data_IF_983591486409
#
_entry.id   IF_983591486409
#
_cell.length_a   1.000
_cell.length_b   1.000
_cell.length_c   1.000
_cell.angle_alpha   90.00
_cell.angle_beta   90.00
_cell.angle_gamma   90.00
#
_symmetry.space_group_name_H-M   'P 1'
#
loop_
_entity.id
_entity.type
_entity.pdbx_description
1 polymer ?
#
# COMPACT_ATOMS: atom_id res chain seq x y z
N UNK A 1 11.63 -123.50 7.31
CA UNK A 1 11.65 -122.31 6.36
C UNK A 1 9.59 -121.79 6.40
N UNK A 2 9.11 -122.79 6.65
CA UNK A 2 7.27 -122.38 6.22
C UNK A 2 6.70 -121.53 7.09
N UNK A 3 7.37 -120.98 8.33
CA UNK A 3 6.91 -120.77 9.88
C UNK A 3 7.28 -118.85 9.75
N UNK A 4 8.10 -118.76 8.75
CA UNK A 4 8.95 -117.63 8.90
C UNK A 4 7.84 -116.42 7.40
N UNK A 5 7.88 -117.14 6.75
CA UNK A 5 6.92 -116.51 5.77
C UNK A 5 5.76 -116.12 6.26
N UNK A 6 5.03 -116.98 6.69
CA UNK A 6 3.56 -116.77 7.37
C UNK A 6 3.73 -115.51 8.14
N UNK A 7 4.54 -115.45 9.18
CA UNK A 7 4.50 -114.37 10.00
C UNK A 7 5.42 -113.29 9.29
N UNK A 8 6.14 -112.85 8.21
CA UNK A 8 6.82 -111.38 7.82
C UNK A 8 5.03 -111.23 6.63
N UNK A 9 4.29 -112.43 6.25
CA UNK A 9 3.23 -111.68 5.80
C UNK A 9 2.29 -111.15 6.43
N UNK A 10 1.91 -111.68 8.16
CA UNK A 10 1.01 -111.01 8.28
C UNK A 10 1.79 -109.95 9.23
N UNK A 11 2.64 -109.58 9.11
CA UNK A 11 3.37 -107.77 9.56
C UNK A 11 2.94 -107.04 8.61
N UNK A 12 3.12 -107.56 7.06
CA UNK A 12 3.11 -106.59 6.20
C UNK A 12 1.29 -105.99 6.04
N UNK A 13 0.58 -107.08 6.27
CA UNK A 13 -0.88 -106.92 6.71
C UNK A 13 -1.63 -106.14 7.07
N UNK A 14 -0.67 -105.97 8.54
CA UNK A 14 -0.89 -104.92 9.98
C UNK A 14 -0.41 -103.49 9.37
N UNK A 15 0.73 -103.65 8.42
CA UNK A 15 0.88 -102.25 7.98
C UNK A 15 0.20 -101.29 7.01
N UNK A 16 -0.36 -102.37 6.56
CA UNK A 16 -0.84 -101.46 5.41
C UNK A 16 -2.86 -100.73 5.58
N UNK A 17 -3.34 -101.43 6.84
CA UNK A 17 -4.03 -100.90 7.43
C UNK A 17 -3.88 -99.51 7.99
N UNK A 18 -2.87 -98.84 8.55
CA UNK A 18 -2.97 -97.72 9.07
C UNK A 18 -2.74 -96.55 8.29
N UNK A 19 -2.99 -96.80 6.83
CA UNK A 19 -3.00 -95.73 5.77
C UNK A 19 -4.41 -95.00 5.36
N UNK A 20 -5.59 -94.85 6.15
CA UNK A 20 -6.47 -94.51 5.84
C UNK A 20 -7.28 -94.08 7.02
N UNK A 21 -6.63 -92.46 7.54
CA UNK A 21 -7.24 -91.78 8.64
C UNK A 21 -7.01 -90.60 8.58
N UNK A 22 -6.83 -89.84 7.25
CA UNK A 22 -6.91 -88.58 7.18
C UNK A 22 -8.50 -88.13 7.63
N UNK A 23 -8.71 -87.20 8.89
CA UNK A 23 -9.58 -86.58 9.06
C UNK A 23 -9.74 -85.59 8.37
N UNK A 24 -10.83 -85.22 7.70
CA UNK A 24 -11.52 -84.26 7.26
C UNK A 24 -11.09 -82.97 7.89
N UNK A 25 -9.82 -82.09 7.38
CA UNK A 25 -9.18 -80.58 7.92
C UNK A 25 -10.42 -80.15 7.98
N UNK A 26 -11.27 -79.91 8.78
CA UNK A 26 -12.45 -78.78 8.77
C UNK A 26 -11.66 -77.59 8.65
N UNK A 27 -11.73 -76.86 7.17
CA UNK A 27 -10.93 -75.70 7.40
C UNK A 27 -12.42 -74.90 8.06
N UNK A 28 -11.68 -74.19 8.98
CA UNK A 28 -12.19 -72.96 9.85
C UNK A 28 -12.27 -71.96 8.72
N UNK A 29 -13.87 -71.77 8.21
CA UNK A 29 -14.10 -70.87 8.25
C UNK A 29 -13.60 -69.65 8.50
N UNK A 30 -12.75 -68.79 7.73
CA UNK A 30 -11.67 -67.57 8.08
C UNK A 30 -12.81 -66.46 9.05
N UNK A 31 -12.63 -66.25 10.18
CA UNK A 31 -13.52 -65.75 10.86
C UNK A 31 -13.07 -64.09 10.45
N UNK A 32 -13.61 -63.21 9.32
CA UNK A 32 -13.63 -61.93 9.58
C UNK A 32 -14.06 -61.25 10.47
N UNK A 33 -13.58 -59.81 10.70
CA UNK A 33 -14.42 -59.32 11.85
C UNK A 33 -15.03 -57.99 10.52
N UNK A 34 -16.21 -58.36 10.76
CA UNK A 34 -17.03 -57.26 9.96
C UNK A 34 -17.52 -56.01 11.20
N UNK A 35 -17.56 -54.33 11.03
CA UNK A 35 -17.50 -53.50 11.34
C UNK A 35 -18.95 -53.23 11.12
N UNK A 36 -19.79 -52.71 11.35
CA UNK A 36 -21.02 -52.27 11.62
C UNK A 36 -20.88 -50.88 11.36
N UNK A 37 -20.92 -50.23 10.09
CA UNK A 37 -20.80 -48.58 9.46
C UNK A 37 -22.17 -48.37 10.03
N UNK A 38 -21.81 -47.32 10.90
CA UNK A 38 -23.41 -46.64 10.98
C UNK A 38 -23.14 -45.16 10.73
N UNK A 39 -24.00 -44.37 10.27
CA UNK A 39 -23.63 -43.03 9.71
C UNK A 39 -23.99 -42.08 11.42
N UNK A 40 -23.06 -41.49 11.09
CA UNK A 40 -22.79 -40.44 12.27
C UNK A 40 -22.41 -38.69 11.60
N UNK A 41 -23.24 -38.15 12.16
CA UNK A 41 -23.07 -36.76 11.83
C UNK A 41 -21.97 -35.71 12.49
N UNK A 42 -20.83 -36.32 11.69
CA UNK A 42 -19.33 -35.22 12.28
C UNK A 42 -18.88 -34.09 11.53
N UNK A 43 -19.03 -33.32 12.01
CA UNK A 43 -18.44 -31.81 11.75
C UNK A 43 -16.95 -31.84 11.14
N UNK A 44 -16.71 -31.46 10.42
CA UNK A 44 -15.50 -31.63 9.70
C UNK A 44 -14.73 -30.17 9.21
N UNK A 45 -14.00 -29.43 10.14
CA UNK A 45 -13.56 -28.47 10.16
C UNK A 45 -12.63 -28.19 9.00
N UNK A 46 -13.07 -27.28 8.38
CA UNK A 46 -11.95 -27.10 6.68
C UNK A 46 -11.79 -25.25 6.92
N UNK A 47 -10.24 -25.47 7.04
CA UNK A 47 -9.38 -24.03 7.47
C UNK A 47 -9.26 -23.76 6.06
N UNK A 48 -9.75 -22.44 5.53
CA UNK A 48 -9.25 -21.80 4.45
C UNK A 48 -8.25 -20.33 4.67
N UNK A 49 -7.40 -20.23 4.14
CA UNK A 49 -6.86 -18.87 3.77
C UNK A 49 -7.27 -17.63 3.64
N UNK A 50 -7.34 -16.73 4.68
CA UNK A 50 -8.05 -15.16 4.10
C UNK A 50 -6.82 -14.21 4.60
N UNK A 51 -6.74 -13.29 3.65
CA UNK A 51 -6.24 -12.34 3.50
C UNK A 51 -6.94 -10.93 4.62
N UNK A 52 -7.03 -9.86 5.21
CA UNK A 52 -7.54 -9.31 5.93
C UNK A 52 -6.77 -7.29 5.74
N UNK A 53 -7.40 -7.17 4.98
CA UNK A 53 -6.99 -5.57 4.85
C UNK A 53 -8.10 -4.26 5.36
N UNK A 54 -7.81 -3.41 5.55
CA UNK A 54 -8.33 -2.20 6.25
C UNK A 54 -8.98 -1.46 4.72
N UNK A 55 -10.15 -1.10 5.62
CA UNK A 55 -11.22 -0.40 4.38
C UNK A 55 -10.42 0.32 3.44
N UNK A 56 -9.62 0.90 3.80
CA UNK A 56 -8.33 1.75 2.86
C UNK A 56 -7.05 1.60 3.74
N UNK A 57 -6.01 1.51 2.82
CA UNK A 57 -4.71 1.48 3.36
C UNK A 57 -3.95 2.46 2.34
N UNK A 58 -3.42 3.89 2.64
CA UNK A 58 -3.20 4.93 2.08
C UNK A 58 -1.29 4.68 2.48
N UNK A 59 -0.92 4.32 1.11
CA UNK A 59 0.82 4.72 1.53
C UNK A 59 1.12 6.60 1.01
N UNK A 60 1.81 6.42 2.04
CA UNK A 60 2.02 8.06 2.25
C UNK A 60 3.42 8.39 1.90
N UNK A 61 3.37 9.32 0.68
CA UNK A 61 5.24 9.43 0.18
C UNK A 61 5.03 10.64 0.32
N UNK A 62 6.42 11.73 0.55
CA UNK A 62 6.57 12.94 0.52
C UNK A 62 6.60 13.68 -0.80
N UNK A 63 5.96 14.36 -0.95
CA UNK A 63 6.01 15.22 -2.34
C UNK A 63 7.21 16.39 -2.73
N UNK A 64 7.93 16.66 -1.40
CA UNK A 64 9.09 17.56 -1.81
C UNK A 64 10.20 16.32 -1.33
N UNK A 65 11.49 17.12 -1.22
CA UNK A 65 12.93 15.97 -1.33
C UNK A 65 13.76 16.85 0.11
N UNK A 66 14.12 16.26 0.49
CA UNK A 66 14.69 16.75 2.53
C UNK A 66 15.11 15.80 3.27
N UNK A 67 15.84 16.82 4.34
CA UNK A 67 15.72 15.65 5.63
C UNK A 67 14.63 15.85 6.57
N UNK A 68 14.12 14.69 6.86
CA UNK A 68 13.19 14.88 8.06
C UNK A 68 13.59 15.39 9.74
N UNK A 69 12.93 16.26 9.62
CA UNK A 69 13.65 17.06 11.18
C UNK A 69 12.71 16.54 11.80
N UNK A 70 11.28 15.89 12.08
CA UNK A 70 10.56 15.89 13.25
C UNK A 70 9.61 15.04 12.52
N UNK A 71 9.61 13.53 13.70
CA UNK A 71 8.43 12.69 13.16
C UNK A 71 7.27 12.72 14.59
N UNK A 72 6.22 12.92 14.45
CA UNK A 72 5.46 13.36 15.00
C UNK A 72 4.60 12.26 15.70
N UNK A 73 4.79 10.94 15.05
CA UNK A 73 3.89 9.72 15.72
C UNK A 73 4.74 8.60 15.98
N UNK A 74 3.75 7.42 16.19
CA UNK A 74 4.02 6.67 16.44
C UNK A 74 3.55 5.60 15.79
N UNK A 75 4.52 4.11 15.62
CA UNK A 75 4.16 2.79 14.83
C UNK A 75 2.82 2.27 15.81
N UNK A 76 1.82 1.82 15.23
CA UNK A 76 0.28 2.01 15.64
C UNK A 76 -0.62 3.09 15.94
N UNK A 77 0.15 3.74 15.85
CA UNK A 77 -0.57 5.14 16.86
C UNK A 77 -1.89 5.41 15.69
N UNK A 78 -3.42 5.97 16.70
CA UNK A 78 -4.41 6.33 15.62
C UNK A 78 -4.29 7.83 15.52
N UNK A 79 -4.41 8.26 14.15
CA UNK A 79 -4.22 9.42 13.44
C UNK A 79 -5.97 9.81 13.33
N UNK A 80 -5.93 11.43 13.35
CA UNK A 80 -6.71 11.98 12.74
C UNK A 80 -6.42 12.76 10.95
N UNK A 81 -7.39 12.78 10.22
CA UNK A 81 -7.57 13.67 9.26
C UNK A 81 -6.61 14.81 9.27
N UNK A 82 -5.62 15.71 8.49
CA UNK A 82 -5.38 16.55 8.84
C UNK A 82 -3.71 16.53 9.83
N UNK A 83 -3.87 15.92 10.70
CA UNK A 83 -3.04 15.33 11.86
C UNK A 83 -1.64 15.50 10.90
N UNK A 84 -0.43 16.17 11.91
CA UNK A 84 0.66 15.98 11.00
C UNK A 84 1.69 14.35 11.65
N UNK A 85 2.10 14.50 10.68
CA UNK A 85 3.26 13.15 10.73
C UNK A 85 4.64 13.01 10.39
N UNK A 86 4.86 13.74 9.74
CA UNK A 86 6.32 14.28 9.63
C UNK A 86 6.05 15.79 9.45
N UNK A 87 7.78 15.84 9.50
CA UNK A 87 8.16 17.22 9.31
C UNK A 87 9.42 17.22 8.50
N UNK A 88 9.54 17.79 7.40
CA UNK A 88 10.33 17.98 6.53
C UNK A 88 11.62 19.19 6.58
N UNK A 89 13.01 19.39 6.24
CA UNK A 89 13.81 20.86 6.78
C UNK A 89 12.95 21.42 5.65
N UNK A 90 12.21 22.31 6.55
CA UNK A 90 11.57 23.59 5.81
C UNK A 90 12.57 25.13 5.40
N UNK A 91 13.81 25.15 6.19
CA UNK A 91 14.74 26.09 6.03
C UNK A 91 14.67 26.59 4.56
N UNK A 92 15.14 26.01 3.74
CA UNK A 92 15.17 25.81 2.11
C UNK A 92 14.17 26.46 1.31
N UNK A 93 12.60 26.02 1.71
CA UNK A 93 11.26 26.51 1.18
C UNK A 93 11.26 27.83 1.57
N UNK A 94 11.32 27.85 2.94
CA UNK A 94 11.22 29.58 3.57
C UNK A 94 11.96 30.41 2.75
N UNK A 95 13.17 30.15 3.12
CA UNK A 95 13.90 31.01 2.16
C UNK A 95 13.06 31.23 0.36
N UNK A 96 13.06 30.19 -0.20
CA UNK A 96 12.28 30.36 -1.97
C UNK A 96 10.80 31.12 -1.38
N UNK A 97 10.25 31.10 -0.54
CA UNK A 97 8.76 31.95 -0.38
C UNK A 97 9.25 33.06 -0.39
N UNK A 98 10.46 33.46 0.34
CA UNK A 98 10.77 34.96 0.97
C UNK A 98 11.30 35.44 -0.58
N UNK A 99 11.85 34.78 -1.06
CA UNK A 99 12.34 35.62 -2.17
C UNK A 99 10.82 35.49 -3.58
N UNK A 100 10.01 34.71 -3.62
CA UNK A 100 9.00 34.40 -4.42
C UNK A 100 8.29 35.73 -4.03
N UNK A 101 8.10 36.24 -2.34
CA UNK A 101 7.31 37.30 -1.92
C UNK A 101 7.81 38.55 -2.29
N UNK A 102 9.06 38.33 -2.33
CA UNK A 102 10.29 39.98 -2.78
C UNK A 102 9.98 40.21 -4.22
N UNK A 103 9.88 38.90 -5.29
CA UNK A 103 9.70 39.54 -6.62
C UNK A 103 8.09 39.79 -6.85
N UNK A 104 6.97 39.27 -5.83
CA UNK A 104 5.70 40.11 -5.87
C UNK A 104 6.17 41.33 -5.98
N UNK A 105 6.72 41.89 -4.74
CA UNK A 105 6.48 43.00 -4.36
C UNK A 105 7.60 43.91 -5.54
N UNK A 106 8.37 43.50 -6.21
CA UNK A 106 9.15 43.94 -7.36
C UNK A 106 8.05 44.43 -8.63
N UNK A 107 7.55 43.27 -8.76
CA UNK A 107 6.73 43.40 -9.83
C UNK A 107 5.60 44.16 -9.72
N UNK A 108 4.75 44.58 -8.54
CA UNK A 108 4.11 45.20 -7.94
C UNK A 108 4.49 46.65 -7.98
N UNK A 109 5.35 47.02 -7.78
CA UNK A 109 5.99 48.19 -8.16
C UNK A 109 6.58 48.33 -9.33
N UNK A 110 6.96 47.58 -10.21
CA UNK A 110 7.00 47.99 -11.53
C UNK A 110 5.52 48.49 -12.32
N UNK A 111 4.61 47.71 -11.88
CA UNK A 111 2.67 48.02 -12.44
C UNK A 111 2.84 49.31 -12.00
N UNK A 112 3.05 49.94 -10.70
CA UNK A 112 2.18 51.04 -10.39
C UNK A 112 3.44 51.92 -11.10
N UNK A 113 4.63 51.80 -11.67
CA UNK A 113 5.51 52.70 -12.33
C UNK A 113 4.95 53.06 -13.47
N UNK A 114 4.55 51.78 -14.30
CA UNK A 114 3.79 51.53 -15.47
C UNK A 114 2.61 52.35 -15.49
N UNK A 115 1.63 52.01 -14.83
CA UNK A 115 0.26 52.75 -14.85
C UNK A 115 0.45 54.07 -14.40
N UNK A 116 1.29 54.47 -13.38
CA UNK A 116 1.72 56.19 -13.56
C UNK A 116 1.58 57.18 -14.85
N UNK A 117 2.81 56.35 -15.67
CA UNK A 117 3.04 56.63 -16.91
C UNK A 117 2.17 56.51 -17.93
N UNK A 118 1.47 55.14 -17.60
CA UNK A 118 0.14 55.20 -18.74
C UNK A 118 -0.52 56.44 -18.61
N UNK A 119 -1.08 56.63 -16.97
CA UNK A 119 -2.08 57.54 -16.67
C UNK A 119 -1.74 58.70 -17.03
N UNK A 120 -0.09 59.55 -17.33
CA UNK A 120 0.47 60.33 -17.42
C UNK A 120 -0.51 60.86 -18.91
N UNK A 121 0.64 59.78 -20.03
CA UNK A 121 0.35 59.96 -21.50
C UNK A 121 -1.15 60.20 -21.51
N UNK A 122 -1.61 59.33 -21.42
CA UNK A 122 -3.38 59.74 -21.38
C UNK A 122 -3.82 61.24 -21.29
N UNK A 123 -3.63 61.61 -19.91
CA UNK A 123 -3.76 62.69 -20.19
C UNK A 123 -3.09 63.83 -20.84
N UNK A 124 -1.47 63.86 -21.36
CA UNK A 124 -1.16 64.33 -22.33
C UNK A 124 -1.79 64.08 -23.72
N UNK A 125 -1.99 63.28 -24.32
CA UNK A 125 -2.72 62.55 -24.63
C UNK A 125 -4.33 63.66 -25.33
N UNK A 126 -5.00 63.78 -24.33
CA UNK A 126 -6.26 64.48 -24.29
C UNK A 126 -6.20 65.73 -24.12
N UNK A 127 -4.72 66.33 -24.48
CA UNK A 127 -4.58 67.51 -24.14
C UNK A 127 -4.16 67.59 -26.32
N UNK A 128 -3.92 66.88 -26.73
CA UNK A 128 -2.95 66.64 -27.81
C UNK A 128 -1.83 66.76 -27.94
N UNK A 129 -1.10 67.06 -26.58
CA UNK A 129 0.80 67.04 -26.26
C UNK A 129 1.47 65.92 -27.25
N UNK A 130 0.90 64.39 -27.21
CA UNK A 130 1.72 63.42 -27.30
C UNK A 130 0.86 62.41 -28.39
N UNK A 131 1.26 61.86 -29.50
CA UNK A 131 0.98 60.95 -30.37
C UNK A 131 0.05 59.65 -29.81
N UNK A 132 -0.71 59.25 -30.78
CA UNK A 132 -1.22 57.73 -30.29
C UNK A 132 -0.33 56.83 -30.27
N UNK A 133 1.06 56.81 -30.69
CA UNK A 133 1.87 55.88 -30.95
C UNK A 133 2.52 56.01 -29.16
N UNK A 134 2.97 57.55 -28.52
CA UNK A 134 3.27 56.76 -27.63
C UNK A 134 2.49 56.44 -26.20
N UNK A 135 0.81 57.25 -26.81
CA UNK A 135 -0.20 56.53 -25.26
C UNK A 135 0.08 55.05 -25.93
N UNK A 136 -0.29 54.41 -26.94
CA UNK A 136 -0.38 52.62 -27.22
C UNK A 136 1.04 51.88 -26.86
N UNK A 137 2.50 53.01 -26.42
CA UNK A 137 3.64 52.18 -26.08
C UNK A 137 3.44 52.07 -24.17
N UNK A 138 2.86 53.05 -24.20
CA UNK A 138 3.03 52.99 -22.51
C UNK A 138 1.41 51.96 -21.96
N UNK A 139 0.67 51.72 -23.01
CA UNK A 139 -0.59 50.67 -22.77
C UNK A 139 0.38 49.46 -22.66
N UNK A 140 0.71 49.00 -23.71
CA UNK A 140 1.47 47.49 -23.77
C UNK A 140 2.75 47.78 -22.89
N UNK A 141 3.38 48.67 -21.93
CA UNK A 141 4.45 49.03 -21.69
C UNK A 141 3.42 48.37 -19.84
N UNK A 142 1.87 48.84 -19.80
CA UNK A 142 1.56 48.68 -18.43
C UNK A 142 1.30 46.70 -18.49
N UNK A 143 0.56 46.69 -19.98
CA UNK A 143 0.39 45.42 -19.95
C UNK A 143 1.57 44.55 -19.83
N UNK A 144 2.32 44.50 -20.11
CA UNK A 144 3.73 43.70 -19.89
C UNK A 144 4.17 43.50 -18.60
N UNK A 145 4.18 44.88 -17.42
CA UNK A 145 4.27 45.04 -16.23
C UNK A 145 3.10 43.67 -15.78
N UNK A 146 1.80 44.29 -15.85
CA UNK A 146 0.94 43.32 -15.34
C UNK A 146 1.43 41.93 -15.72
N UNK A 147 1.81 41.39 -16.74
CA UNK A 147 2.05 40.01 -16.90
C UNK A 147 3.23 39.41 -16.04
N UNK A 148 4.76 40.22 -16.15
CA UNK A 148 5.27 40.07 -14.60
C UNK A 148 4.76 39.68 -13.66
N UNK A 149 3.68 40.56 -13.20
CA UNK A 149 3.16 40.49 -12.09
C UNK A 149 2.57 39.03 -11.66
N UNK A 150 1.54 39.14 -12.63
CA UNK A 150 0.95 37.23 -12.88
C UNK A 150 2.16 36.40 -12.85
N UNK A 151 3.27 36.38 -13.73
CA UNK A 151 4.16 35.53 -13.56
C UNK A 151 5.04 34.80 -12.01
N UNK A 152 5.30 36.63 -11.14
CA UNK A 152 5.64 36.80 -9.79
C UNK A 152 4.89 35.88 -9.14
N UNK A 153 3.08 36.46 -9.24
CA UNK A 153 2.54 35.45 -8.07
C UNK A 153 2.26 34.40 -8.52
N UNK A 154 1.91 33.59 -9.92
CA UNK A 154 2.07 31.99 -9.74
C UNK A 154 3.69 31.46 -8.95
N UNK A 155 4.91 32.36 -9.37
CA UNK A 155 5.83 31.52 -8.77
C UNK A 155 5.38 31.66 -7.07
N UNK A 156 5.18 32.76 -6.51
CA UNK A 156 4.84 32.53 -5.18
C UNK A 156 4.09 31.08 -4.25
N UNK A 157 2.77 30.88 -5.17
CA UNK A 157 1.82 30.28 -4.91
C UNK A 157 2.81 28.58 -5.46
N UNK A 158 3.60 28.43 -6.24
CA UNK A 158 4.30 27.30 -6.17
C UNK A 158 5.07 27.43 -5.12
N UNK A 159 6.10 28.15 -4.49
CA UNK A 159 6.63 28.10 -3.02
C UNK A 159 6.21 28.04 -2.35
N UNK A 160 4.58 28.35 -2.01
CA UNK A 160 4.17 27.93 -0.79
C UNK A 160 3.45 27.03 -0.75
N UNK A 161 3.13 26.48 -1.77
CA UNK A 161 2.61 24.89 -1.99
C UNK A 161 3.99 23.89 -1.64
N UNK A 162 5.23 24.00 -2.62
CA UNK A 162 5.97 23.61 -1.97
C UNK A 162 6.48 23.62 -0.65
N UNK A 163 6.41 24.97 0.30
CA UNK A 163 6.29 24.94 1.48
C UNK A 163 5.29 24.28 2.29
N UNK A 164 4.14 24.07 1.93
CA UNK A 164 3.09 23.54 2.42
C UNK A 164 3.17 21.53 2.76
N UNK A 165 3.84 21.55 1.38
CA UNK A 165 4.47 19.86 1.25
C UNK A 165 5.07 19.51 2.76
N UNK A 166 6.21 20.31 3.09
CA UNK A 166 7.40 19.68 3.89
C UNK A 166 6.88 19.50 4.94
N UNK A 167 5.35 19.25 5.75
CA UNK A 167 4.33 19.59 6.32
C UNK A 167 3.59 18.14 5.67
N UNK A 168 4.07 16.76 5.93
CA UNK A 168 3.21 15.50 5.72
C UNK A 168 1.93 15.19 6.61
N UNK A 169 1.04 15.50 6.07
CA UNK A 169 0.07 15.06 7.15
C UNK A 169 -0.98 13.89 6.62
N UNK A 170 -1.75 13.31 7.65
CA UNK A 170 -2.87 12.11 7.42
C UNK A 170 -3.95 12.52 6.19
N UNK A 171 -3.95 11.88 5.04
CA UNK A 171 -5.42 12.02 4.07
C UNK A 171 -6.41 11.73 5.17
N UNK A 172 -6.34 11.00 5.72
CA UNK A 172 -7.88 9.80 6.42
C UNK A 172 -7.28 9.79 7.70
N UNK A 173 -8.81 9.37 8.65
CA UNK A 173 -8.71 8.80 9.92
C UNK A 173 -7.86 7.49 9.83
N UNK A 174 -6.99 6.92 10.97
CA UNK A 174 -6.45 5.72 10.65
C UNK A 174 -5.57 5.11 11.59
N UNK A 175 -4.72 4.15 11.59
CA UNK A 175 -4.04 4.14 12.09
C UNK A 175 -2.41 3.94 11.37
N UNK A 176 -1.59 4.43 11.95
CA UNK A 176 -0.31 4.05 11.19
C UNK A 176 0.58 2.97 11.24
N UNK A 177 1.09 2.75 10.19
CA UNK A 177 1.83 1.65 9.98
C UNK A 177 2.89 1.53 10.74
N UNK A 178 3.98 0.82 9.62
CA UNK A 178 5.10 1.16 10.22
C UNK A 178 6.29 2.39 9.42
N UNK A 179 7.19 2.54 10.24
CA UNK A 179 7.88 3.97 9.94
C UNK A 179 9.38 3.56 9.54
N UNK A 180 9.56 3.18 8.37
CA UNK A 180 10.90 2.77 8.11
C UNK A 180 11.83 3.94 8.25
N UNK A 181 11.71 5.01 8.14
CA UNK A 181 12.60 6.05 8.42
C UNK A 181 12.41 7.00 9.39
N UNK A 182 13.43 7.24 9.73
CA UNK A 182 13.61 8.38 10.88
C UNK A 182 14.01 9.88 11.12
N UNK A 183 13.88 10.43 11.93
CA UNK A 183 14.60 11.84 12.38
C UNK A 183 16.30 11.80 12.05
N UNK A 184 16.63 12.67 10.57
CA UNK A 184 17.82 12.92 9.88
C UNK A 184 17.96 12.01 8.61
N UNK A 185 16.75 11.31 8.09
CA UNK A 185 16.33 10.38 6.93
C UNK A 185 16.36 11.42 6.01
N UNK A 186 17.28 11.25 4.71
CA UNK A 186 16.65 12.57 3.45
C UNK A 186 15.98 11.41 2.71
N UNK A 187 14.77 11.87 2.19
CA UNK A 187 13.70 11.67 1.53
C UNK A 187 13.34 12.24 0.18
N UNK A 188 12.66 11.69 -0.48
CA UNK A 188 12.30 12.37 -1.75
C UNK A 188 10.82 11.79 -2.31
N UNK A 189 10.34 12.29 -3.23
CA UNK A 189 9.28 11.84 -3.81
C UNK A 189 9.63 11.03 -4.81
N UNK A 190 10.75 10.43 -4.69
CA UNK A 190 11.01 8.92 -5.75
C UNK A 190 11.72 7.60 -4.63
N UNK A 191 11.21 7.88 -3.55
CA UNK A 191 11.91 6.77 -2.52
C UNK A 191 11.11 5.35 -3.06
N UNK A 192 11.73 4.04 -2.63
CA UNK A 192 10.80 3.46 -2.85
C UNK A 192 9.86 2.90 -2.09
N UNK A 193 9.83 3.01 -1.25
CA UNK A 193 9.10 2.81 0.15
C UNK A 193 8.52 4.37 0.83
N UNK A 194 6.90 3.77 1.12
CA UNK A 194 6.15 4.97 1.72
C UNK A 194 7.10 5.80 3.06
N UNK A 195 6.90 6.72 3.63
CA UNK A 195 6.82 7.16 5.07
C UNK A 195 6.43 5.89 5.84
N UNK A 196 4.90 6.02 5.69
CA UNK A 196 4.24 5.27 6.15
C UNK A 196 2.97 4.88 5.84
N UNK A 197 2.34 3.35 6.25
CA UNK A 197 0.78 4.20 5.36
C UNK A 197 -0.35 3.94 6.61
N UNK A 198 -1.18 4.46 6.54
CA UNK A 198 -2.46 4.89 7.18
C UNK A 198 -3.45 3.66 6.78
N UNK A 199 -3.97 3.03 7.72
CA UNK A 199 -4.80 1.91 7.57
C UNK A 199 -6.02 2.38 8.15
N UNK A 200 -7.47 2.65 7.50
CA UNK A 200 -8.88 2.73 8.20
C UNK A 200 -9.19 0.98 8.09
N UNK A 201 -9.10 1.00 9.74
CA UNK A 201 -9.43 -0.17 10.13
C UNK A 201 -10.93 -0.77 11.19
N UNK A 202 -12.02 0.91 10.68
CA UNK A 202 -13.21 1.18 11.05
C UNK A 202 -13.81 -0.48 10.37
N UNK A 203 -13.44 -1.08 8.96
CA UNK A 203 -14.12 -1.88 8.55
C UNK A 203 -13.52 -2.76 7.88
N UNK A 204 -13.11 -4.07 8.12
CA UNK A 204 -11.96 -4.82 7.31
C UNK A 204 -13.27 -5.61 6.14
N UNK A 205 -11.64 -5.77 5.07
CA UNK A 205 -12.38 -6.84 4.31
C UNK A 205 -11.52 -7.85 3.84
N UNK A 206 -12.14 -9.23 4.26
CA UNK A 206 -11.88 -10.55 4.28
C UNK A 206 -11.63 -11.13 2.88
N UNK A 207 -10.76 -11.21 2.36
CA UNK A 207 -10.30 -11.84 0.83
C UNK A 207 -10.18 -13.35 1.25
N UNK A 208 -11.30 -14.18 1.02
CA UNK A 208 -11.29 -15.67 1.11
C UNK A 208 -10.66 -16.31 -0.38
N UNK A 209 -9.37 -17.15 -0.48
CA UNK A 209 -9.42 -17.57 -1.50
C UNK A 209 -10.02 -19.29 -1.65
N UNK A 210 -10.78 -18.90 -2.40
CA UNK A 210 -11.37 -20.71 -2.24
C UNK A 210 -11.22 -21.33 -3.63
N UNK A 211 -10.08 -22.48 -3.82
CA UNK A 211 -9.38 -22.95 -4.87
C UNK A 211 -10.66 -23.91 -5.56
N UNK A 212 -11.54 -24.41 -4.65
CA UNK A 212 -12.62 -25.21 -5.43
C UNK A 212 -13.99 -25.83 -4.49
N UNK A 213 -15.16 -25.26 -4.76
CA UNK A 213 -16.08 -25.41 -4.64
C UNK A 213 -16.46 -26.41 -5.52
N UNK A 214 -16.18 -27.51 -5.31
CA UNK A 214 -16.49 -28.89 -6.08
C UNK A 214 -17.38 -29.86 -5.26
N UNK A 215 -19.22 -29.03 -4.95
CA UNK A 215 -19.58 -30.59 -4.38
C UNK A 215 -20.65 -30.87 -5.47
#
# INVERSE_FOLDING_TARGET
MKQTFVQAALVACCMAVVSCGQAPTQQRAAEYSVQTITTTDRTIPTNYSATIRGRQDIAIYPQVSGTISQVCITEGQRVTKGQTLFIIDQVPYKAALRTAEANVEAAKAAVATAQLTYDSKKELFSRNVVSQYDLSTAENSLLTAKAQLAQADAALVNAANNLSYTVVKAPSNGVVGTLPYRVGALVSASIPQPLTTVSDNSTMYVYLSLIHICR
#
